data_IF_825619770743
#
_entry.id   IF_825619770743
#
_cell.length_a   1.000
_cell.length_b   1.000
_cell.length_c   1.000
_cell.angle_alpha   90.00
_cell.angle_beta   90.00
_cell.angle_gamma   90.00
#
_symmetry.space_group_name_H-M   'P 1'
#
loop_
_entity.id
_entity.type
_entity.pdbx_description
1 polymer ?
#
# COMPACT_ATOMS: atom_id res chain seq x y z
N UNK A 1 -6.14 0.92 -2.85
CA UNK A 1 -5.61 1.22 -1.50
C UNK A 1 -6.40 0.15 -0.50
N UNK A 2 -5.55 -0.42 0.18
CA UNK A 2 -5.96 -1.26 1.05
C UNK A 2 -5.04 -1.75 2.85
N UNK A 3 -5.91 -1.96 3.60
CA UNK A 3 -5.86 -1.67 5.05
C UNK A 3 -4.89 -3.03 5.16
N UNK A 4 -4.31 -3.17 5.94
CA UNK A 4 -3.76 -4.47 6.70
C UNK A 4 -3.18 -4.64 8.11
N UNK A 5 -3.37 -5.52 8.87
CA UNK A 5 -3.21 -5.63 10.54
C UNK A 5 -1.94 -4.70 11.06
N UNK A 6 -0.89 -4.38 10.30
CA UNK A 6 0.39 -3.51 10.75
C UNK A 6 0.53 -2.75 9.39
N UNK A 7 -0.35 -2.14 8.53
CA UNK A 7 0.00 -1.44 7.55
C UNK A 7 -1.04 -1.35 6.66
N UNK A 8 -0.64 -0.78 5.88
CA UNK A 8 -1.32 -0.38 4.05
C UNK A 8 -0.58 -0.61 2.57
N UNK A 9 -1.24 -0.56 1.93
CA UNK A 9 -0.56 -0.74 0.71
C UNK A 9 -1.81 0.04 -0.61
N UNK A 10 -0.91 0.99 -1.09
CA UNK A 10 -1.28 1.72 -2.10
C UNK A 10 -1.21 1.45 -3.55
N UNK A 11 -2.12 1.99 -4.40
CA UNK A 11 -1.88 1.91 -5.79
C UNK A 11 -2.05 2.88 -6.10
N UNK A 12 -0.92 3.87 -6.69
CA UNK A 12 -0.87 5.13 -6.88
C UNK A 12 -1.07 5.09 -9.18
N UNK A 13 -2.22 5.41 -9.11
CA UNK A 13 -2.24 5.36 -11.04
C UNK A 13 -1.24 6.44 -11.68
N UNK A 14 -1.33 7.38 -10.79
CA UNK A 14 -0.61 8.80 -10.97
C UNK A 14 1.19 8.67 -11.33
N UNK A 15 1.34 8.34 -10.34
CA UNK A 15 2.92 7.41 -10.50
C UNK A 15 3.33 6.65 -10.94
N UNK A 16 2.46 5.55 -11.07
CA UNK A 16 2.36 3.85 -11.42
C UNK A 16 3.43 3.13 -10.36
N UNK A 17 3.04 3.24 -9.00
CA UNK A 17 3.66 2.47 -8.00
C UNK A 17 2.53 2.03 -7.12
N UNK A 18 3.24 0.82 -7.03
CA UNK A 18 2.61 0.45 -5.43
C UNK A 18 3.40 1.03 -4.35
N UNK A 19 2.95 1.49 -3.16
CA UNK A 19 3.32 1.77 -1.83
C UNK A 19 3.03 1.11 -0.62
N UNK A 20 4.02 0.55 0.12
CA UNK A 20 3.42 -0.29 1.28
C UNK A 20 4.31 0.44 2.46
N UNK A 21 2.94 0.74 3.26
CA UNK A 21 3.53 1.30 4.96
C UNK A 21 3.71 -0.11 5.72
N UNK A 22 4.12 -0.21 6.63
CA UNK A 22 4.16 -0.90 8.21
C UNK A 22 4.71 0.09 9.30
N UNK A 23 3.89 -0.33 10.02
CA UNK A 23 3.46 0.55 11.00
C UNK A 23 2.00 1.02 10.96
N UNK A 24 1.40 1.74 11.92
CA UNK A 24 0.67 3.15 11.74
C UNK A 24 1.13 4.42 11.29
N UNK A 25 0.91 5.44 12.42
CA UNK A 25 1.54 6.62 12.28
C UNK A 25 3.28 6.84 11.84
N UNK A 26 3.68 5.89 11.88
CA UNK A 26 4.96 5.67 11.83
C UNK A 26 5.95 4.34 11.73
N UNK A 27 6.66 4.38 10.97
CA UNK A 27 7.28 3.30 10.48
C UNK A 27 8.78 2.91 9.16
N UNK A 28 8.00 1.87 8.83
CA UNK A 28 8.87 1.59 7.64
C UNK A 28 8.13 1.74 6.27
N UNK A 29 8.46 2.16 5.05
CA UNK A 29 8.13 1.87 3.92
C UNK A 29 9.03 1.46 2.33
N UNK A 30 8.29 1.03 1.33
CA UNK A 30 8.24 0.15 0.68
C UNK A 30 7.55 0.87 -1.16
N UNK A 31 8.51 0.51 -2.00
CA UNK A 31 8.00 0.96 -3.23
C UNK A 31 7.94 0.12 -4.60
N UNK A 32 7.33 -0.45 -4.98
CA UNK A 32 7.40 -1.49 -6.29
C UNK A 32 6.75 -0.62 -7.48
N UNK A 33 7.29 -0.39 -8.75
CA UNK A 33 6.61 0.02 -9.83
C UNK A 33 5.67 -0.61 -10.40
N UNK A 34 4.63 -0.06 -10.91
CA UNK A 34 3.87 -0.87 -11.57
C UNK A 34 4.50 -0.89 -13.82
N UNK A 35 5.02 -2.08 -13.42
CA UNK A 35 5.68 -2.37 -15.01
C UNK A 35 4.67 -3.01 -15.50
N UNK A 36 3.52 -3.77 -15.04
CA UNK A 36 2.34 -4.47 -15.51
C UNK A 36 3.11 -5.89 -15.42
N UNK A 37 3.99 -5.98 -14.26
CA UNK A 37 4.67 -7.62 -14.28
C UNK A 37 4.47 -8.58 -13.07
N UNK A 38 3.93 -7.13 -11.97
CA UNK A 38 2.96 -7.72 -10.90
C UNK A 38 1.83 -8.14 -10.75
N UNK A 39 1.01 -7.13 -11.80
CA UNK A 39 0.09 -7.70 -11.66
C UNK A 39 -0.93 -6.64 -12.98
N UNK A 40 -1.71 -7.65 -14.11
CA UNK A 40 -2.05 -7.12 -14.80
C UNK A 40 -3.83 -7.98 -15.08
N UNK A 41 -4.91 -7.64 -16.15
CA UNK A 41 -5.82 -8.60 -16.04
C UNK A 41 -5.95 -9.90 -16.93
N UNK A 42 -4.92 -10.40 -17.38
CA UNK A 42 -4.09 -11.13 -18.07
C UNK A 42 -3.70 -12.64 -16.38
N UNK A 43 -3.57 -11.76 -15.92
CA UNK A 43 -2.86 -12.76 -14.67
C UNK A 43 -3.98 -13.04 -13.72
N UNK A 44 -4.18 -14.17 -12.78
CA UNK A 44 -4.70 -14.39 -11.85
C UNK A 44 -5.14 -13.56 -10.76
N UNK A 45 -6.72 -13.47 -10.35
CA UNK A 45 -6.79 -12.59 -8.76
C UNK A 45 -6.02 -13.07 -8.31
N UNK A 46 -5.90 -14.17 -7.59
CA UNK A 46 -5.41 -14.99 -6.69
C UNK A 46 -3.71 -15.50 -7.20
N UNK A 47 -2.69 -14.35 -6.22
CA UNK A 47 -1.25 -15.38 -6.86
C UNK A 47 -0.58 -16.36 -5.62
N UNK A 48 -1.66 -16.26 -4.45
CA UNK A 48 -1.58 -17.50 -4.03
C UNK A 48 -2.54 -18.03 -3.59
N UNK A 49 -2.52 -19.23 -2.14
CA UNK A 49 -3.93 -19.67 -1.34
C UNK A 49 -3.55 -19.86 -0.31
N UNK A 50 -3.84 -19.19 0.92
CA UNK A 50 -3.40 -19.64 2.65
C UNK A 50 -4.18 -19.52 2.98
N UNK A 51 -4.79 -20.40 3.89
CA UNK A 51 -5.49 -20.08 5.44
C UNK A 51 -5.80 -18.67 5.61
N UNK A 52 -7.21 -17.87 5.17
CA UNK A 52 -7.52 -16.88 5.92
C UNK A 52 -7.90 -17.16 7.43
N UNK A 53 -7.44 -16.41 8.01
CA UNK A 53 -7.98 -16.33 9.48
C UNK A 53 -9.65 -15.48 9.67
N UNK A 54 -10.82 -15.94 10.56
CA UNK A 54 -11.86 -15.36 10.49
C UNK A 54 -11.91 -14.11 10.42
N UNK A 55 -12.24 -13.20 10.03
CA UNK A 55 -12.62 -11.37 10.02
C UNK A 55 -11.05 -10.99 9.10
N UNK A 56 -10.60 -11.63 8.65
CA UNK A 56 -9.47 -11.09 7.67
C UNK A 56 -9.91 -11.15 6.11
N UNK A 57 -9.03 -10.57 4.95
CA UNK A 57 -9.15 -11.51 4.02
C UNK A 57 -8.02 -11.52 3.16
N UNK A 58 -7.94 -12.16 2.11
CA UNK A 58 -6.98 -12.59 1.31
C UNK A 58 -7.03 -11.34 0.10
N UNK A 59 -5.64 -10.82 0.75
CA UNK A 59 -5.34 -9.71 -0.40
C UNK A 59 -5.29 -10.12 -2.10
N UNK A 60 -5.66 -9.66 -3.08
CA UNK A 60 -5.74 -10.21 -4.58
C UNK A 60 -5.34 -9.22 -5.56
N UNK A 61 -5.10 -9.32 -6.57
CA UNK A 61 -4.15 -8.51 -7.60
C UNK A 61 -2.98 -8.01 -7.17
N UNK A 62 -2.87 -6.61 -7.49
CA UNK A 62 -0.96 -6.37 -7.43
C UNK A 62 -0.67 -6.07 -5.87
N UNK A 63 -2.01 -6.08 -5.36
CA UNK A 63 -2.07 -6.36 -3.61
C UNK A 63 -1.22 -7.63 -3.52
N UNK A 64 -2.48 -8.56 -3.52
CA UNK A 64 -1.87 -9.91 -3.12
C UNK A 64 -0.98 -10.44 -4.13
N UNK A 65 0.01 -10.04 -5.53
CA UNK A 65 1.03 -10.69 -5.99
C UNK A 65 2.15 -9.93 -5.27
N UNK A 66 2.09 -8.55 -4.57
CA UNK A 66 3.44 -8.32 -3.33
C UNK A 66 3.11 -9.15 -2.49
N UNK A 67 1.67 -9.51 -1.48
CA UNK A 67 1.91 -9.93 -0.48
C UNK A 67 2.26 -11.31 -0.66
N UNK A 68 2.24 -12.30 -1.63
CA UNK A 68 2.41 -13.60 -1.58
C UNK A 68 3.89 -13.82 -2.23
N UNK A 69 4.26 -12.63 -2.42
CA UNK A 69 5.54 -13.36 -3.53
C UNK A 69 6.78 -12.86 -2.20
N UNK A 70 6.77 -11.67 -1.21
CA UNK A 70 7.40 -11.65 0.03
C UNK A 70 6.68 -11.65 1.43
N UNK A 71 6.96 -12.97 1.54
CA UNK A 71 6.96 -13.52 2.94
C UNK A 71 7.47 -12.86 3.83
N UNK A 72 8.92 -12.23 4.16
CA UNK A 72 9.23 -11.60 4.80
C UNK A 72 8.06 -9.93 4.94
N UNK A 73 8.07 -9.36 4.32
CA UNK A 73 7.07 -8.28 4.16
C UNK A 73 5.14 -8.52 4.79
N UNK A 74 4.79 -10.00 4.31
CA UNK A 74 3.63 -10.31 4.77
C UNK A 74 3.77 -10.90 6.40
N UNK A 75 4.85 -11.27 6.68
CA UNK A 75 4.71 -11.57 8.15
C UNK A 75 5.22 -10.47 9.08
N UNK A 76 5.30 -9.10 8.43
CA UNK A 76 5.71 -8.01 8.79
C UNK A 76 4.39 -7.28 8.91
N UNK A 77 3.37 -6.70 7.85
CA UNK A 77 2.17 -6.02 7.72
C UNK A 77 0.95 -6.45 7.68
N UNK A 78 1.43 -8.37 8.38
CA UNK A 78 -0.28 -9.66 8.15
C UNK A 78 -1.25 -9.13 7.19
N UNK A 79 -2.28 -9.84 7.37
CA UNK A 79 -3.49 -10.13 6.21
C UNK A 79 -4.50 -8.50 6.01
N UNK A 80 -4.74 -8.51 5.11
CA UNK A 80 -5.56 -7.28 4.72
C UNK A 80 -6.69 -7.64 5.90
N UNK A 81 -7.21 -6.35 6.29
CA UNK A 81 -8.75 -6.47 7.79
C UNK A 81 -9.84 -5.61 6.78
N UNK A 82 -9.69 -5.32 5.39
CA UNK A 82 -10.97 -4.90 4.63
C UNK A 82 -10.39 -5.05 2.66
N UNK A 83 -11.23 -4.82 1.79
CA UNK A 83 -11.03 -5.44 0.62
C UNK A 83 -10.15 -4.20 -0.13
N UNK A 84 -9.61 -3.93 -1.01
CA UNK A 84 -9.29 -3.18 -1.81
C UNK A 84 -10.11 -2.19 -2.15
N UNK A 85 -10.13 -0.53 -2.06
CA UNK A 85 -10.84 0.38 -2.51
C UNK A 85 -9.95 1.35 -3.86
N UNK A 86 -10.83 1.36 -4.38
CA UNK A 86 -9.88 2.88 -5.64
C UNK A 86 -10.33 4.20 -4.51
N UNK A 87 -9.19 5.18 -4.67
CA UNK A 87 -9.21 5.94 -4.60
C UNK A 87 -10.61 7.22 -5.53
N UNK A 88 -11.10 7.62 -4.49
CA UNK A 88 -12.32 8.54 -5.31
C UNK A 88 -11.59 9.81 -5.86
N UNK A 89 -12.11 10.63 -7.18
CA UNK A 89 -11.46 11.33 -8.04
C UNK A 89 -10.57 12.42 -7.49
N UNK A 90 -9.43 12.15 -7.68
CA UNK A 90 -8.14 13.70 -7.34
C UNK A 90 -7.46 13.45 -6.05
N UNK A 91 -7.68 12.13 -5.36
CA UNK A 91 -7.36 11.90 -4.12
C UNK A 91 -5.49 11.60 -4.06
N UNK A 92 -5.40 10.42 -5.49
CA UNK A 92 -3.88 9.90 -5.76
C UNK A 92 -3.14 10.82 -6.09
N UNK A 93 -2.54 11.62 -4.61
CA UNK A 93 -1.58 12.63 -4.50
C UNK A 93 -0.08 11.63 -3.46
N UNK A 94 0.87 12.25 -5.13
CA UNK A 94 2.17 11.54 -4.78
C UNK A 94 3.19 12.91 -5.09
N UNK A 95 4.25 13.19 -4.51
CA UNK A 95 4.89 14.45 -4.56
C UNK A 95 6.33 13.83 -4.44
N UNK A 96 7.52 13.22 -5.56
CA UNK A 96 8.59 13.38 -4.24
C UNK A 96 9.56 14.72 -4.33
N UNK A 97 10.19 14.74 -3.61
CA UNK A 97 11.43 15.86 -3.56
C UNK A 97 12.57 14.97 -2.89
N UNK A 98 13.84 16.02 -3.12
CA UNK A 98 14.54 15.28 -2.98
C UNK A 98 15.57 14.56 -1.64
N UNK A 99 14.70 14.06 -0.90
CA UNK A 99 14.81 13.62 0.35
C UNK A 99 13.87 12.55 0.76
N UNK A 100 13.21 12.44 -0.44
CA UNK A 100 11.50 11.81 -0.08
C UNK A 100 10.39 11.82 -1.34
N UNK A 101 9.37 11.35 -0.52
CA UNK A 101 7.89 11.92 -1.32
C UNK A 101 7.21 12.53 -0.04
N UNK A 102 6.32 13.00 -0.49
CA UNK A 102 4.80 13.09 0.13
C UNK A 102 3.94 12.00 -0.65
N UNK A 103 3.33 11.33 0.10
CA UNK A 103 1.77 11.05 -0.45
C UNK A 103 0.49 11.50 0.84
N UNK A 104 -0.46 11.00 -0.28
CA UNK A 104 -1.57 11.37 0.55
C UNK A 104 -2.70 10.53 0.29
N UNK A 105 -3.56 9.41 1.46
CA UNK A 105 -4.65 8.39 1.00
C UNK A 105 -5.90 9.03 1.12
N UNK A 106 -7.19 8.56 1.20
CA UNK A 106 -8.77 8.75 1.20
C UNK A 106 -8.85 9.20 2.32
N UNK A 107 -8.24 8.41 3.38
CA UNK A 107 -8.53 9.14 4.98
C UNK A 107 -7.45 10.45 5.37
N UNK A 108 -6.94 10.92 4.87
CA UNK A 108 -5.50 11.89 4.78
C UNK A 108 -6.13 12.90 4.16
N UNK A 109 -7.06 13.00 2.76
CA UNK A 109 -7.76 13.97 2.49
C UNK A 109 -8.58 14.30 3.18
N UNK A 110 -9.20 13.59 3.98
CA UNK A 110 -10.85 14.13 4.61
C UNK A 110 -10.43 14.28 5.83
N UNK A 111 -9.25 13.54 6.25
CA UNK A 111 -8.44 14.41 7.69
C UNK A 111 -7.58 15.07 7.76
N UNK A 112 -6.65 16.12 6.77
CA UNK A 112 -5.72 16.53 6.53
C UNK A 112 -4.17 15.55 6.80
N UNK A 113 -4.00 14.44 6.37
CA UNK A 113 -3.36 13.64 6.85
C UNK A 113 -2.51 13.67 5.51
N UNK A 114 -1.12 13.29 6.23
CA UNK A 114 -0.10 13.38 4.75
C UNK A 114 1.20 12.46 5.43
N UNK A 115 1.20 11.15 4.58
CA UNK A 115 2.80 10.07 5.03
C UNK A 115 3.74 11.53 4.00
N UNK A 116 5.06 11.68 4.96
CA UNK A 116 6.08 11.74 4.55
C UNK A 116 7.04 10.46 4.37
N UNK A 117 7.59 10.05 3.47
CA UNK A 117 8.02 9.23 2.73
C UNK A 117 9.48 9.26 2.94
N UNK A 118 10.38 9.02 3.68
CA UNK A 118 11.70 9.57 3.86
C UNK A 118 12.83 8.10 2.93
N UNK A 119 14.21 8.95 1.86
CA UNK A 119 14.95 7.96 1.40
C UNK A 119 15.63 6.83 2.10
N UNK A 120 15.81 7.09 3.30
CA UNK A 120 16.10 5.98 4.23
C UNK A 120 14.63 4.91 4.35
N UNK A 121 13.79 4.60 4.06
CA UNK A 121 12.96 3.61 4.24
C UNK A 121 12.00 3.82 5.28
N UNK A 122 12.10 4.96 5.98
CA UNK A 122 11.64 5.34 7.23
C UNK A 122 10.33 6.37 6.84
N UNK A 123 9.07 6.13 7.83
CA UNK A 123 8.17 7.28 7.45
C UNK A 123 7.16 8.05 8.18
N UNK A 124 6.65 9.12 8.70
CA UNK A 124 5.51 9.54 9.44
C UNK A 124 4.55 10.15 8.97
N UNK A 125 3.58 9.68 9.67
CA UNK A 125 1.91 10.34 8.91
C UNK A 125 1.24 11.33 10.17
N UNK A 126 1.50 12.67 9.09
CA UNK A 126 1.22 13.40 10.19
C UNK A 126 0.27 14.58 9.59
N UNK A 127 -0.14 15.85 10.37
CA UNK A 127 -1.04 16.71 10.13
C UNK A 127 -0.79 17.73 9.32
N UNK A 128 -1.70 18.46 8.47
CA UNK A 128 -1.20 19.49 7.39
C UNK A 128 -2.17 20.90 7.76
#
# INVERSE_FOLDING_TARGET
EQPYQNGHMFWSENARLYLVTVGDNQGWWLRYADDRTIWNESLPELSCQVDVPSGLVMPKKGFGAIWCNDANLRSQIGFAVDIERGFEDSIDFYHPFANGAIFRDSDGNNHRLAYVLFSDGTYVREGY
#
